data_IF_364727136370
#
_entry.id   IF_364727136370
#
_cell.length_a   1.000
_cell.length_b   1.000
_cell.length_c   1.000
_cell.angle_alpha   90.00
_cell.angle_beta   90.00
_cell.angle_gamma   90.00
#
_symmetry.space_group_name_H-M   'P 1'
#
loop_
_entity.id
_entity.type
_entity.pdbx_description
1 polymer ?
#
# COMPACT_ATOMS: atom_id res chain seq x y z
N UNK A 1 -23.00 -1.26 -42.12
CA UNK A 1 -22.94 -2.54 -42.72
C UNK A 1 -22.02 -3.34 -42.90
N UNK A 2 -21.06 -3.85 -42.08
CA UNK A 2 -19.64 -4.03 -41.64
C UNK A 2 -19.27 -4.70 -42.77
N UNK A 3 -18.09 -4.94 -43.01
CA UNK A 3 -17.60 -5.89 -44.50
C UNK A 3 -16.38 -6.42 -43.53
N UNK A 4 -16.29 -8.00 -43.01
CA UNK A 4 -15.21 -8.57 -43.14
C UNK A 4 -14.96 -9.68 -43.46
N UNK A 5 -14.02 -9.46 -44.49
CA UNK A 5 -13.43 -10.45 -44.61
C UNK A 5 -12.37 -10.96 -44.79
N UNK A 6 -12.03 -11.94 -43.88
CA UNK A 6 -10.70 -12.77 -42.98
C UNK A 6 -10.54 -13.85 -44.51
N UNK A 7 -9.62 -13.76 -45.20
CA UNK A 7 -8.64 -14.60 -46.00
C UNK A 7 -7.75 -15.41 -45.61
N UNK A 8 -8.70 -16.63 -45.15
CA UNK A 8 -8.40 -17.72 -44.43
C UNK A 8 -7.86 -18.73 -45.57
N UNK A 9 -7.10 -18.51 -46.39
CA UNK A 9 -6.62 -19.68 -47.52
C UNK A 9 -5.02 -20.34 -46.62
N UNK A 10 -5.94 -21.13 -45.94
CA UNK A 10 -4.65 -22.48 -45.07
C UNK A 10 -5.58 -24.00 -45.49
N UNK A 11 -5.22 -24.66 -46.63
CA UNK A 11 -5.41 -26.14 -47.15
C UNK A 11 -5.02 -26.83 -45.57
N UNK A 12 -6.68 -27.61 -45.79
CA UNK A 12 -7.00 -28.49 -44.49
C UNK A 12 -5.60 -29.89 -44.54
N UNK A 13 -5.34 -29.75 -43.68
CA UNK A 13 -4.63 -31.23 -43.95
C UNK A 13 -5.56 -32.06 -43.69
N UNK A 14 -5.33 -33.32 -44.87
CA UNK A 14 -6.46 -35.06 -44.31
C UNK A 14 -5.81 -35.78 -43.63
N UNK A 15 -4.42 -35.30 -42.65
CA UNK A 15 -3.89 -36.93 -42.15
C UNK A 15 -2.75 -35.60 -41.20
N UNK A 16 -3.04 -36.53 -39.62
CA UNK A 16 -1.88 -36.30 -38.78
C UNK A 16 -0.29 -36.03 -39.26
N UNK A 17 0.06 -35.43 -38.24
CA UNK A 17 1.42 -35.27 -38.76
C UNK A 17 2.26 -36.29 -38.12
N UNK A 18 3.06 -36.79 -39.06
CA UNK A 18 4.38 -37.77 -38.85
C UNK A 18 5.14 -36.78 -38.22
N UNK A 19 5.28 -37.71 -36.44
CA UNK A 19 6.47 -37.29 -35.47
C UNK A 19 7.54 -37.03 -35.52
N UNK A 20 7.87 -38.42 -36.76
CA UNK A 20 9.38 -39.03 -36.84
C UNK A 20 9.46 -38.72 -38.20
N UNK A 21 8.96 -38.12 -38.86
CA UNK A 21 9.59 -37.62 -40.02
C UNK A 21 10.93 -36.38 -39.69
N UNK A 22 11.98 -36.35 -40.88
CA UNK A 22 13.05 -35.29 -40.58
C UNK A 22 12.19 -33.37 -40.81
N UNK A 23 12.88 -32.87 -39.80
CA UNK A 23 12.05 -31.41 -40.09
C UNK A 23 12.47 -30.93 -41.41
N UNK A 24 11.82 -30.30 -41.63
CA UNK A 24 11.66 -29.78 -43.19
C UNK A 24 11.97 -28.09 -42.43
N UNK A 25 13.34 -27.95 -43.17
CA UNK A 25 13.88 -26.87 -42.57
C UNK A 25 13.04 -25.37 -43.54
N UNK A 26 12.40 -25.61 -44.06
CA UNK A 26 11.68 -24.88 -45.05
C UNK A 26 10.13 -24.61 -45.03
N UNK A 27 10.47 -25.41 -44.15
CA UNK A 27 8.44 -25.49 -43.71
C UNK A 27 8.04 -24.06 -43.00
N UNK A 28 7.13 -23.12 -43.51
CA UNK A 28 6.30 -22.24 -42.92
C UNK A 28 5.66 -22.51 -41.35
N UNK A 29 6.83 -22.05 -40.48
CA UNK A 29 6.44 -22.46 -39.24
C UNK A 29 5.24 -21.32 -38.99
N UNK A 30 4.24 -21.93 -38.42
CA UNK A 30 3.08 -21.38 -38.15
C UNK A 30 3.11 -20.67 -36.95
N UNK A 31 2.79 -19.77 -36.81
CA UNK A 31 2.53 -18.56 -35.95
C UNK A 31 3.49 -17.47 -35.14
N UNK A 32 5.05 -17.25 -35.57
CA UNK A 32 5.79 -16.38 -36.02
C UNK A 32 5.83 -15.57 -36.35
N UNK A 33 5.10 -14.36 -36.78
CA UNK A 33 5.43 -12.92 -37.00
C UNK A 33 6.97 -12.67 -35.79
N UNK A 34 7.76 -12.43 -36.26
CA UNK A 34 9.18 -11.73 -35.75
C UNK A 34 8.34 -10.26 -36.00
N UNK A 35 8.13 -9.74 -34.31
CA UNK A 35 8.12 -8.02 -34.51
C UNK A 35 8.81 -7.20 -35.20
N UNK A 36 8.68 -6.34 -36.29
CA UNK A 36 10.00 -5.57 -36.73
C UNK A 36 10.24 -4.60 -35.33
N UNK A 37 11.30 -4.72 -35.31
CA UNK A 37 12.35 -4.07 -34.28
C UNK A 37 11.83 -4.68 -32.84
N UNK A 38 13.00 -4.92 -32.16
CA UNK A 38 13.04 -4.93 -30.58
C UNK A 38 11.98 -3.31 -29.99
N UNK A 39 10.64 -3.64 -29.62
CA UNK A 39 10.35 -2.75 -29.15
C UNK A 39 11.18 -2.85 -27.29
N UNK A 40 11.60 -1.61 -27.01
CA UNK A 40 12.85 -1.31 -25.34
C UNK A 40 11.80 -2.90 -25.14
N UNK A 41 12.87 -3.82 -24.05
CA UNK A 41 11.96 -4.72 -23.30
C UNK A 41 11.23 -3.85 -22.26
N UNK A 42 10.03 -4.02 -21.89
CA UNK A 42 9.35 -3.62 -20.71
C UNK A 42 10.24 -3.52 -19.41
N UNK A 43 10.90 -2.51 -18.80
CA UNK A 43 11.68 -2.34 -18.12
C UNK A 43 10.80 -2.63 -16.46
N UNK A 44 11.47 -4.37 -16.57
CA UNK A 44 10.86 -4.69 -14.99
C UNK A 44 10.89 -3.77 -14.15
N UNK A 45 10.12 -2.62 -13.91
CA UNK A 45 9.92 -1.72 -12.75
C UNK A 45 10.76 -2.22 -11.58
N UNK A 46 10.30 -3.36 -11.30
CA UNK A 46 11.31 -4.29 -10.18
C UNK A 46 12.37 -3.90 -9.58
N UNK A 47 13.11 -4.22 -10.88
CA UNK A 47 14.78 -4.54 -10.89
C UNK A 47 15.55 -3.52 -10.73
N UNK A 48 15.14 -2.06 -11.12
CA UNK A 48 16.40 -1.48 -10.87
C UNK A 48 15.39 0.22 -10.08
N UNK A 49 16.50 0.40 -9.03
CA UNK A 49 16.05 1.51 -7.76
C UNK A 49 15.97 3.17 -8.22
N UNK A 50 16.45 3.08 -9.63
CA UNK A 50 15.49 4.59 -10.21
C UNK A 50 14.52 4.67 -10.42
N UNK A 51 14.04 3.25 -11.30
CA UNK A 51 12.64 3.10 -11.16
C UNK A 51 11.47 3.06 -10.19
N UNK A 52 12.06 2.25 -9.42
CA UNK A 52 11.25 1.85 -8.50
C UNK A 52 10.96 3.42 -7.17
N UNK A 53 11.79 3.62 -6.83
CA UNK A 53 12.16 5.07 -5.71
C UNK A 53 10.75 5.96 -5.31
N UNK A 54 10.30 6.39 -6.49
CA UNK A 54 9.41 7.25 -6.98
C UNK A 54 8.18 6.32 -6.89
N UNK A 55 8.11 5.11 -6.80
CA UNK A 55 6.63 4.26 -6.86
C UNK A 55 6.32 3.74 -5.43
N UNK A 56 7.51 3.40 -4.51
CA UNK A 56 7.27 2.94 -3.07
C UNK A 56 6.52 3.73 -2.37
N UNK A 57 5.84 3.52 -1.51
CA UNK A 57 4.94 3.88 -0.44
C UNK A 57 5.18 2.58 0.92
N UNK A 58 5.09 3.56 1.77
CA UNK A 58 4.70 2.70 3.07
C UNK A 58 3.28 2.87 3.48
N UNK A 59 2.94 1.10 3.92
CA UNK A 59 1.62 0.84 3.97
C UNK A 59 1.33 0.34 5.09
N UNK A 60 0.21 0.28 5.58
CA UNK A 60 0.37 -0.45 7.23
C UNK A 60 -0.42 -1.65 6.80
N UNK A 61 -0.32 -2.58 7.66
CA UNK A 61 -0.80 -3.99 7.76
C UNK A 61 -1.08 -4.53 9.35
N UNK A 62 -1.95 -5.67 9.11
CA UNK A 62 -2.55 -6.34 10.84
C UNK A 62 -1.50 -6.33 11.62
N UNK A 63 -1.69 -5.55 12.89
CA UNK A 63 -0.82 -5.75 13.79
C UNK A 63 -1.09 -7.38 13.97
N UNK A 64 0.41 -8.15 13.93
CA UNK A 64 0.88 -9.20 14.08
C UNK A 64 1.50 -9.70 12.93
N UNK A 65 1.33 -8.91 11.81
CA UNK A 65 2.27 -9.19 10.58
C UNK A 65 3.73 -9.33 10.89
N UNK A 66 4.15 -10.05 10.34
CA UNK A 66 5.64 -11.08 10.36
C UNK A 66 6.21 -10.84 8.96
N UNK A 67 7.74 -10.31 9.23
CA UNK A 67 8.84 -9.91 8.60
C UNK A 67 9.73 -10.23 8.32
N UNK A 68 10.78 -9.03 7.70
CA UNK A 68 12.38 -9.29 8.27
C UNK A 68 12.21 -7.97 8.87
N UNK A 69 12.92 -7.52 9.97
CA UNK A 69 12.87 -6.20 10.35
C UNK A 69 14.21 -5.45 9.83
N UNK A 70 13.43 -3.80 9.31
CA UNK A 70 14.09 -2.99 8.33
C UNK A 70 15.64 -3.20 8.41
N UNK A 71 16.10 -3.13 10.04
CA UNK A 71 17.31 -2.68 10.59
C UNK A 71 18.25 -4.24 10.44
N UNK A 72 17.57 -5.44 10.03
CA UNK A 72 18.03 -6.07 9.71
C UNK A 72 18.59 -7.15 8.41
N UNK A 73 17.66 -6.40 7.18
CA UNK A 73 17.48 -6.75 6.21
C UNK A 73 18.17 -6.71 5.15
N UNK A 74 19.38 -6.24 5.41
CA UNK A 74 20.83 -6.94 4.95
C UNK A 74 22.42 -6.82 5.46
N UNK A 75 22.31 -7.43 6.76
CA UNK A 75 23.17 -7.27 8.11
C UNK A 75 23.14 -8.65 8.54
N UNK A 76 22.23 -9.88 7.87
CA UNK A 76 22.75 -11.09 8.04
C UNK A 76 23.58 -11.79 6.72
N UNK A 77 24.32 -12.20 6.66
CA UNK A 77 25.15 -12.81 5.78
C UNK A 77 23.78 -14.02 4.90
N UNK A 78 24.00 -14.01 3.48
CA UNK A 78 23.27 -14.81 2.74
C UNK A 78 23.55 -16.12 2.82
N UNK A 79 22.35 -16.44 3.70
CA UNK A 79 22.47 -18.36 3.75
C UNK A 79 21.64 -18.73 2.34
N UNK A 80 22.81 -20.39 2.35
CA UNK A 80 21.68 -20.34 0.97
C UNK A 80 20.77 -21.44 0.91
N UNK A 81 20.81 -21.68 2.13
CA UNK A 81 19.04 -21.78 3.17
C UNK A 81 17.92 -21.73 2.89
N UNK A 82 18.38 -20.29 2.21
CA UNK A 82 17.09 -18.57 2.37
C UNK A 82 16.06 -18.87 1.21
N UNK A 83 16.32 -19.90 0.44
CA UNK A 83 14.89 -19.92 -0.85
C UNK A 83 13.37 -19.91 -0.66
N UNK A 84 13.30 -19.83 1.13
CA UNK A 84 11.33 -19.30 1.89
C UNK A 84 11.76 -17.92 2.51
N UNK A 85 13.19 -17.16 2.65
CA UNK A 85 12.90 -16.70 3.76
C UNK A 85 12.64 -14.83 2.37
N UNK A 86 13.55 -15.17 1.49
CA UNK A 86 13.31 -13.86 0.76
C UNK A 86 12.19 -13.51 0.78
N UNK A 87 11.44 -13.68 -0.04
CA UNK A 87 9.73 -13.80 -0.20
C UNK A 87 8.86 -12.64 1.23
N UNK A 88 9.54 -12.66 2.06
CA UNK A 88 9.05 -12.19 3.43
C UNK A 88 9.39 -10.24 3.22
N UNK A 89 7.83 -9.49 3.65
CA UNK A 89 8.39 -8.05 3.26
C UNK A 89 9.05 -7.63 4.46
N UNK A 90 9.88 -6.77 4.09
CA UNK A 90 10.30 -5.88 4.78
C UNK A 90 9.54 -5.54 5.76
N UNK A 91 9.84 -5.29 7.47
CA UNK A 91 8.77 -4.58 8.34
C UNK A 91 9.39 -3.71 8.91
N UNK A 92 9.17 -2.50 9.76
CA UNK A 92 9.11 -2.17 10.86
C UNK A 92 8.25 -1.51 11.64
N UNK A 93 8.48 -1.51 12.82
CA UNK A 93 7.50 -0.53 13.94
C UNK A 93 7.25 0.84 13.61
N UNK A 94 5.85 1.34 13.88
CA UNK A 94 5.57 2.81 13.49
C UNK A 94 5.15 2.75 14.75
N UNK A 95 4.46 4.23 14.64
CA UNK A 95 3.75 4.55 16.12
C UNK A 95 2.66 3.61 16.81
N UNK A 96 2.39 3.67 17.73
CA UNK A 96 1.70 2.31 18.60
C UNK A 96 2.07 1.09 18.36
N UNK A 97 3.51 0.27 17.88
CA UNK A 97 3.15 -1.08 17.54
C UNK A 97 2.56 -1.46 15.82
N UNK A 98 1.96 0.04 15.20
CA UNK A 98 1.94 -0.21 13.86
C UNK A 98 2.51 -1.07 12.86
N UNK A 99 2.51 -2.11 11.95
CA UNK A 99 2.75 -2.43 11.47
C UNK A 99 3.39 -1.72 9.95
N UNK A 100 4.35 -1.25 9.88
CA UNK A 100 4.67 -0.61 8.46
C UNK A 100 5.44 -1.62 7.53
N UNK A 101 5.15 -1.58 6.38
CA UNK A 101 5.90 -1.89 5.06
C UNK A 101 6.15 -1.49 4.20
N UNK A 102 6.91 -1.70 2.73
CA UNK A 102 7.10 -0.70 1.82
C UNK A 102 6.73 -1.44 0.62
N UNK A 103 6.14 -1.15 0.10
CA UNK A 103 5.01 -1.33 -1.56
C UNK A 103 4.86 -0.61 -2.20
N UNK A 104 5.09 -1.45 -3.41
CA UNK A 104 4.89 -0.80 -4.66
C UNK A 104 3.31 -1.39 -5.25
N UNK A 105 2.26 -0.12 -6.03
CA UNK A 105 1.21 -0.81 -6.08
C UNK A 105 1.42 -0.73 -7.85
N UNK A 106 1.18 -1.89 -8.19
CA UNK A 106 0.79 -2.91 -9.40
C UNK A 106 -0.82 -4.07 -9.84
N UNK A 107 -1.22 -2.81 -10.26
CA UNK A 107 -2.36 -3.13 -11.02
C UNK A 107 -3.28 -4.01 -10.53
N UNK A 108 -4.05 -3.85 -8.85
CA UNK A 108 -4.83 -4.38 -8.31
C UNK A 108 -4.05 -4.94 -7.02
N UNK A 109 -2.88 -5.56 -6.90
CA UNK A 109 -2.07 -5.80 -5.67
C UNK A 109 -1.06 -4.80 -5.42
N UNK A 110 -0.35 -5.11 -4.31
CA UNK A 110 0.72 -4.58 -3.58
C UNK A 110 1.96 -5.43 -4.29
N UNK A 111 3.17 -5.04 -4.80
CA UNK A 111 4.33 -5.99 -4.58
C UNK A 111 4.91 -5.23 -3.22
N UNK A 112 5.34 -5.99 -2.66
CA UNK A 112 5.80 -5.77 -1.21
C UNK A 112 7.32 -5.68 -1.08
N UNK A 113 7.67 -4.80 -0.98
CA UNK A 113 9.50 -4.84 -1.06
C UNK A 113 10.35 -5.73 -0.12
N UNK A 114 10.48 -6.69 -0.05
CA UNK A 114 12.01 -7.82 0.51
C UNK A 114 13.13 -7.46 0.51
N UNK A 115 13.54 -8.67 0.49
CA UNK A 115 15.53 -8.49 0.83
C UNK A 115 15.74 -8.69 -0.38
N UNK A 116 15.37 -9.45 -1.46
CA UNK A 116 15.48 -9.95 -2.95
C UNK A 116 15.61 -8.67 -3.45
N UNK A 117 14.75 -7.34 -3.37
CA UNK A 117 14.24 -5.92 -3.80
C UNK A 117 15.35 -5.34 -3.41
N UNK A 118 15.98 -5.34 -2.31
CA UNK A 118 17.25 -4.72 -1.51
C UNK A 118 18.82 -5.10 -2.35
N UNK A 119 18.53 -6.27 -1.69
CA UNK A 119 19.86 -6.96 -2.92
C UNK A 119 20.12 -6.60 -4.62
N UNK A 120 19.00 -6.94 -5.33
CA UNK A 120 19.12 -5.85 -6.59
C UNK A 120 18.87 -4.57 -6.97
N UNK A 121 18.63 -3.92 -6.06
CA UNK A 121 18.83 -2.42 -6.57
C UNK A 121 19.93 -1.80 -5.87
N UNK A 122 20.54 -3.05 -4.91
CA UNK A 122 21.83 -2.21 -4.10
C UNK A 122 21.41 -0.99 -3.38
N UNK A 123 20.47 -1.08 -2.60
CA UNK A 123 20.45 -0.20 -1.53
C UNK A 123 19.50 -0.96 -0.31
N UNK A 124 19.36 0.27 0.72
CA UNK A 124 19.76 -0.65 2.04
C UNK A 124 18.00 -0.13 2.66
N UNK A 125 17.67 -1.02 3.56
CA UNK A 125 16.18 -0.32 4.16
C UNK A 125 16.16 1.04 4.24
N UNK A 126 16.64 1.59 5.02
CA UNK A 126 16.60 3.13 5.19
C UNK A 126 16.52 3.77 4.05
N UNK A 127 17.27 3.63 2.67
CA UNK A 127 16.77 4.45 1.49
C UNK A 127 15.31 3.79 1.49
N UNK A 128 14.92 2.76 0.84
CA UNK A 128 13.57 2.56 0.98
C UNK A 128 12.57 3.12 1.79
N UNK A 129 13.00 2.99 3.10
CA UNK A 129 12.25 4.39 3.93
C UNK A 129 12.21 5.46 3.93
N UNK A 130 13.13 6.28 3.54
CA UNK A 130 13.03 7.99 3.15
C UNK A 130 12.74 8.00 1.74
N UNK A 131 12.53 6.96 0.76
CA UNK A 131 11.46 7.63 -0.66
C UNK A 131 10.47 7.19 -0.24
N UNK A 132 9.92 6.40 0.12
CA UNK A 132 8.85 6.02 0.47
C UNK A 132 7.55 7.25 1.49
N UNK A 133 8.05 7.11 2.31
CA UNK A 133 7.99 8.86 3.51
C UNK A 133 8.06 9.62 2.28
N UNK A 134 9.50 10.16 1.70
CA UNK A 134 9.20 11.40 0.48
C UNK A 134 7.59 11.33 -0.09
N UNK A 135 7.68 10.14 -0.98
CA UNK A 135 6.47 9.91 -1.67
C UNK A 135 5.07 10.37 -0.77
N UNK A 136 5.19 9.41 0.37
CA UNK A 136 3.72 9.79 1.19
C UNK A 136 3.61 11.26 1.80
N UNK A 137 4.70 11.69 1.74
CA UNK A 137 4.66 13.25 1.96
C UNK A 137 4.12 14.26 0.68
N UNK A 138 4.55 13.82 -0.29
CA UNK A 138 4.53 14.40 -1.39
C UNK A 138 2.73 13.96 -2.16
N UNK A 139 2.62 12.86 -1.91
CA UNK A 139 0.94 12.26 -2.31
C UNK A 139 0.09 13.39 -1.23
N UNK A 140 0.46 13.24 0.31
CA UNK A 140 -0.27 13.75 1.31
C UNK A 140 -0.67 15.33 0.78
N UNK A 141 -0.08 15.93 0.20
CA UNK A 141 0.03 17.46 0.41
C UNK A 141 -1.18 17.53 -0.21
N UNK A 142 -1.45 16.40 -1.60
CA UNK A 142 -2.87 16.97 -3.01
C UNK A 142 -3.98 16.13 -2.28
N UNK A 143 -3.64 15.07 -1.52
CA UNK A 143 -4.69 14.37 -1.05
C UNK A 143 -5.91 15.14 -0.31
N UNK A 144 -7.00 14.94 -0.64
CA UNK A 144 -8.01 15.49 -0.38
C UNK A 144 -8.64 14.99 1.40
N UNK A 145 -8.97 16.11 2.59
CA UNK A 145 -9.92 15.66 3.79
C UNK A 145 -10.85 15.96 3.08
N UNK A 146 -11.77 14.87 4.45
CA UNK A 146 -13.45 15.05 4.28
C UNK A 146 -13.25 15.71 5.87
N UNK A 147 -14.02 17.05 6.00
CA UNK A 147 -14.41 17.17 7.60
C UNK A 147 -15.90 17.13 7.23
N UNK A 148 -16.57 16.79 8.17
CA UNK A 148 -18.09 16.40 8.74
C UNK A 148 -18.36 17.11 10.34
N UNK A 149 -19.58 17.76 10.33
CA UNK A 149 -19.85 18.24 11.98
C UNK A 149 -21.22 17.58 11.99
N UNK A 150 -21.76 17.04 13.10
CA UNK A 150 -22.75 16.39 12.86
C UNK A 150 -23.47 16.71 15.27
N UNK A 151 -23.80 18.06 14.97
CA UNK A 151 -24.42 18.96 16.29
C UNK A 151 -23.10 19.32 16.41
N UNK A 152 -22.56 18.51 18.30
CA UNK A 152 -21.43 19.19 18.43
C UNK A 152 -20.03 18.52 18.05
N UNK A 153 -20.45 16.97 17.66
CA UNK A 153 -19.04 16.19 16.84
C UNK A 153 -18.91 16.76 15.51
N UNK A 154 -16.87 16.53 15.59
CA UNK A 154 -16.22 16.83 14.34
C UNK A 154 -15.71 15.89 14.39
N UNK A 155 -15.50 15.45 12.89
CA UNK A 155 -14.78 13.88 12.31
C UNK A 155 -14.07 14.76 11.32
N UNK A 156 -13.06 14.75 10.59
CA UNK A 156 -11.80 14.41 9.72
C UNK A 156 -11.66 13.11 9.37
N UNK A 157 -11.68 12.91 8.03
CA UNK A 157 -11.36 11.89 7.21
C UNK A 157 -10.39 12.09 5.75
N UNK A 158 -9.82 10.88 5.47
CA UNK A 158 -9.03 10.69 4.58
C UNK A 158 -9.43 9.37 4.09
N UNK A 159 -10.51 9.75 2.74
CA UNK A 159 -10.58 8.40 1.77
C UNK A 159 -10.96 8.50 0.19
N UNK A 160 -9.52 8.95 0.05
CA UNK A 160 -9.23 8.62 -1.61
C UNK A 160 -9.46 7.80 -2.39
N UNK A 161 -9.09 6.87 -1.71
CA UNK A 161 -8.97 5.56 -2.40
C UNK A 161 -7.68 5.06 -2.99
N UNK A 162 -6.89 5.91 -2.73
CA UNK A 162 -5.80 5.22 -3.54
C UNK A 162 -4.50 4.39 -2.87
N UNK A 163 -5.30 4.37 -1.40
CA UNK A 163 -4.42 3.12 -0.49
C UNK A 163 -3.38 3.24 0.22
N UNK A 164 -3.09 4.80 0.36
CA UNK A 164 -2.16 5.59 1.38
C UNK A 164 -2.89 5.77 2.30
N UNK A 165 -4.28 6.78 2.39
CA UNK A 165 -4.81 7.31 3.27
C UNK A 165 -4.80 6.87 4.88
N UNK A 166 -4.50 5.67 5.32
CA UNK A 166 -4.05 5.11 6.06
C UNK A 166 -2.51 5.84 6.94
N UNK A 167 -2.34 5.51 6.02
CA UNK A 167 -0.55 5.52 6.24
C UNK A 167 -0.13 7.04 6.56
N UNK A 168 -1.03 7.75 5.93
CA UNK A 168 -0.63 9.13 6.49
C UNK A 168 -0.35 9.39 7.93
N UNK A 169 -0.64 9.03 8.74
CA UNK A 169 -0.50 8.88 10.02
C UNK A 169 0.83 8.94 10.18
N UNK A 170 1.77 8.05 9.48
CA UNK A 170 2.83 8.59 9.68
C UNK A 170 3.68 9.71 9.66
N UNK A 171 3.21 10.72 9.16
CA UNK A 171 3.70 11.54 8.48
C UNK A 171 3.03 12.54 9.82
N UNK A 172 4.34 13.59 10.81
CA UNK A 172 4.13 14.69 11.44
C UNK A 172 2.80 16.12 10.86
N UNK A 173 3.03 15.97 9.56
CA UNK A 173 2.11 16.93 9.37
C UNK A 173 0.33 16.47 9.35
N UNK A 174 0.45 15.45 8.61
CA UNK A 174 -0.43 14.98 8.58
C UNK A 174 -1.27 14.75 10.06
N UNK A 175 -0.68 14.21 11.15
CA UNK A 175 -0.88 14.66 13.01
C UNK A 175 -1.17 16.06 13.30
N UNK A 176 -0.66 17.23 12.44
CA UNK A 176 -0.65 17.89 13.11
C UNK A 176 -1.91 18.53 12.16
N UNK A 177 -2.54 18.72 10.61
CA UNK A 177 -3.16 18.63 10.37
C UNK A 177 -4.65 18.48 10.99
N UNK A 178 -4.76 16.95 11.38
CA UNK A 178 -5.64 16.54 12.26
C UNK A 178 -5.89 16.98 13.08
N UNK A 179 -5.10 17.29 14.27
CA UNK A 179 -5.10 18.53 15.36
C UNK A 179 -5.71 19.96 15.23
N UNK A 180 -5.46 20.64 14.16
CA UNK A 180 -5.49 22.10 13.90
C UNK A 180 -6.81 21.66 13.27
N UNK A 181 -7.20 20.96 12.06
CA UNK A 181 -8.84 20.70 11.87
C UNK A 181 -9.69 20.25 13.05
N UNK A 182 -9.61 19.28 13.61
CA UNK A 182 -10.38 18.99 15.09
C UNK A 182 -10.79 20.16 15.92
N UNK A 183 -9.80 21.29 16.15
CA UNK A 183 -9.51 21.72 17.48
C UNK A 183 -10.56 23.21 16.75
N UNK A 184 -10.57 23.53 15.49
CA UNK A 184 -11.42 24.13 15.08
C UNK A 184 -13.25 24.24 14.86
N UNK A 185 -13.48 25.98 15.86
CA UNK A 185 -14.80 25.86 16.11
C UNK A 185 -15.16 24.93 17.87
N UNK A 186 -14.46 24.52 18.10
CA UNK A 186 -14.31 24.07 19.50
C UNK A 186 -14.56 25.37 20.84
N UNK A 187 -15.56 25.06 21.21
CA UNK A 187 -15.15 26.08 22.23
C UNK A 187 -14.46 25.99 23.35
N UNK A 188 -13.56 24.57 23.34
CA UNK A 188 -12.93 24.44 25.02
C UNK A 188 -11.83 23.14 24.00
N UNK A 189 -10.92 23.19 22.94
CA UNK A 189 -9.84 22.09 22.38
C UNK A 189 -9.32 21.84 23.30
N UNK A 190 -8.92 22.77 24.22
CA UNK A 190 -7.98 22.58 25.24
C UNK A 190 -8.03 21.06 26.41
N UNK A 191 -9.39 20.56 26.44
CA UNK A 191 -10.46 19.58 27.02
C UNK A 191 -10.44 18.04 26.04
N UNK A 192 -10.91 18.86 24.32
CA UNK A 192 -10.87 17.70 23.76
C UNK A 192 -10.02 16.69 23.38
N UNK A 193 -10.16 15.53 23.64
CA UNK A 193 -9.42 14.31 23.61
C UNK A 193 -9.51 14.19 21.82
N UNK A 194 -8.51 14.09 21.32
CA UNK A 194 -8.24 13.65 19.52
C UNK A 194 -8.08 12.07 19.30
N UNK A 195 -9.31 11.19 19.04
CA UNK A 195 -9.19 9.89 18.31
C UNK A 195 -9.22 9.82 17.35
N UNK A 196 -8.27 8.81 17.33
CA UNK A 196 -8.09 8.61 15.45
C UNK A 196 -7.97 7.08 15.27
N UNK A 197 -8.84 6.53 14.35
CA UNK A 197 -8.31 5.30 13.99
C UNK A 197 -8.08 5.12 12.33
N UNK A 198 -7.68 3.76 12.11
CA UNK A 198 -6.87 3.16 11.10
C UNK A 198 -7.57 1.90 10.57
N UNK A 199 -8.86 1.50 10.35
CA UNK A 199 -9.16 0.41 10.07
C UNK A 199 -8.87 -0.49 9.14
N UNK A 200 -8.73 0.12 8.04
CA UNK A 200 -8.22 -0.22 7.03
C UNK A 200 -6.99 0.52 6.12
N UNK A 201 -6.27 0.06 4.80
CA UNK A 201 -5.27 1.07 4.10
C UNK A 201 -6.30 2.44 3.42
N UNK A 202 -7.00 2.48 2.75
CA UNK A 202 -8.16 3.87 2.10
C UNK A 202 -8.80 4.45 3.36
N UNK A 203 -8.39 3.96 4.66
CA UNK A 203 -9.51 4.92 5.95
C UNK A 203 -8.65 5.69 6.59
N UNK A 204 -8.37 6.46 7.13
CA UNK A 204 -8.06 7.38 8.30
C UNK A 204 -9.06 8.82 8.56
N UNK A 205 -9.57 8.13 9.74
CA UNK A 205 -10.31 9.01 10.56
C UNK A 205 -10.10 9.29 12.04
N UNK A 206 -10.30 10.92 12.19
CA UNK A 206 -10.10 11.03 13.55
C UNK A 206 -11.44 12.42 14.40
N UNK A 207 -11.59 12.19 15.06
CA UNK A 207 -12.48 12.84 15.83
C UNK A 207 -12.34 13.19 17.02
N UNK A 208 -13.16 14.05 17.53
CA UNK A 208 -13.20 15.23 18.79
C UNK A 208 -13.67 14.74 19.79
N UNK A 209 -13.33 13.83 20.74
CA UNK A 209 -14.32 13.20 22.01
C UNK A 209 -14.04 14.57 23.07
N UNK A 210 -15.27 15.02 23.12
CA UNK A 210 -15.70 15.90 24.23
C UNK A 210 -15.99 15.69 25.20
N UNK A 211 -15.66 16.39 26.47
CA UNK A 211 -15.85 16.16 27.82
C UNK A 211 -17.66 15.49 28.23
N UNK A 212 -17.74 14.10 28.30
CA UNK A 212 -18.89 13.74 28.91
C UNK A 212 -19.92 13.30 27.55
N UNK A 213 -19.33 12.70 26.69
CA UNK A 213 -19.88 12.34 25.25
C UNK A 213 -18.88 10.91 24.73
N UNK A 214 -19.39 10.18 26.15
CA UNK A 214 -18.53 9.17 26.01
C UNK A 214 -19.17 7.93 25.02
N UNK A 215 -20.44 8.33 24.71
CA UNK A 215 -21.32 7.67 23.75
C UNK A 215 -20.53 8.00 22.16
N UNK A 216 -19.73 8.71 22.35
CA UNK A 216 -19.50 8.99 21.03
C UNK A 216 -17.81 8.23 20.71
N UNK A 217 -17.15 7.85 21.81
CA UNK A 217 -16.06 7.07 22.00
C UNK A 217 -16.32 5.30 21.41
N UNK A 218 -17.42 5.09 21.98
CA UNK A 218 -18.25 4.25 21.60
C UNK A 218 -18.64 3.56 20.22
N UNK A 219 -19.58 5.20 20.01
CA UNK A 219 -19.66 5.07 18.16
C UNK A 219 -18.43 4.67 17.46
N UNK A 220 -17.50 5.66 17.72
CA UNK A 220 -16.31 5.52 17.24
C UNK A 220 -15.55 4.61 16.93
N UNK A 221 -15.19 3.03 18.28
CA UNK A 221 -14.61 2.53 18.03
C UNK A 221 -15.97 1.20 17.33
N UNK A 222 -17.17 1.15 17.37
CA UNK A 222 -17.95 0.54 16.50
C UNK A 222 -17.58 0.44 15.12
N UNK A 223 -17.57 1.97 14.80
CA UNK A 223 -17.08 2.11 13.68
C UNK A 223 -15.93 1.67 12.82
N UNK A 224 -14.89 1.64 13.88
CA UNK A 224 -13.61 1.44 13.21
C UNK A 224 -13.65 -0.63 13.22
N UNK A 225 -14.46 -1.02 13.79
CA UNK A 225 -14.41 -2.47 14.38
C UNK A 225 -15.52 -3.14 12.96
N UNK A 226 -16.57 -2.09 12.52
CA UNK A 226 -17.40 -2.80 11.41
C UNK A 226 -16.72 -2.57 10.09
N UNK A 227 -16.07 -0.86 10.27
CA UNK A 227 -15.19 -0.81 8.57
C UNK A 227 -13.94 -2.53 8.64
N UNK A 228 -12.97 -1.93 9.43
CA UNK A 228 -11.72 -3.39 9.62
C UNK A 228 -12.13 -4.53 9.40
N UNK A 229 -13.76 -5.25 10.20
CA UNK A 229 -14.17 -6.16 10.00
C UNK A 229 -14.63 -6.59 8.19
N UNK A 230 -14.96 -5.48 7.47
CA UNK A 230 -15.35 -5.39 6.04
C UNK A 230 -14.43 -5.52 4.64
N UNK A 231 -13.39 -5.00 5.48
CA UNK A 231 -12.12 -4.52 4.33
C UNK A 231 -11.31 -5.67 4.06
N UNK A 232 -11.06 -5.96 2.51
CA UNK A 232 -9.79 -6.90 2.45
C UNK A 232 -8.39 -6.59 2.79
N UNK A 233 -7.88 -5.66 3.18
CA UNK A 233 -6.94 -4.84 3.96
C UNK A 233 -6.85 -4.47 5.26
N UNK A 234 -7.43 -5.17 5.95
CA UNK A 234 -7.34 -4.63 7.47
C UNK A 234 -6.42 -4.16 8.18
N UNK A 235 -6.00 -3.42 8.69
CA UNK A 235 -4.97 -2.12 9.46
C UNK A 235 -4.93 -2.74 10.96
N UNK A 236 -5.92 -1.78 11.42
CA UNK A 236 -6.07 -2.13 13.28
C UNK A 236 -7.47 -1.50 13.17
N UNK A 237 -7.84 -2.33 14.87
CA UNK A 237 -9.82 -2.46 15.12
C UNK A 237 -9.56 -1.05 16.61
N UNK A 238 -8.25 -0.96 16.94
CA UNK A 238 -7.78 0.14 18.52
C UNK A 238 -8.35 1.39 18.01
N UNK A 239 -8.71 1.91 18.95
CA UNK A 239 -8.88 3.79 18.73
C UNK A 239 -7.71 3.93 19.62
N UNK A 240 -6.95 5.08 18.73
CA UNK A 240 -6.04 5.57 19.33
C UNK A 240 -5.85 7.06 19.69
N UNK A 241 -5.19 7.77 20.36
CA UNK A 241 -5.62 9.08 20.51
C UNK A 241 -3.95 10.16 20.32
N UNK A 242 -4.35 10.99 19.61
CA UNK A 242 -3.66 11.85 18.93
C UNK A 242 -2.84 12.98 20.51
N UNK A 243 -1.92 13.13 21.08
CA UNK A 243 -1.38 13.91 22.23
C UNK A 243 -0.16 14.06 22.02
N UNK A 244 0.12 15.45 22.10
CA UNK A 244 1.29 15.98 21.55
C UNK A 244 1.70 15.51 20.34
N UNK A 245 1.35 15.48 19.20
CA UNK A 245 1.80 15.09 18.01
C UNK A 245 1.83 13.80 17.69
N UNK A 246 1.86 12.74 19.29
CA UNK A 246 2.36 11.58 18.73
C UNK A 246 0.53 10.69 19.11
N UNK A 247 0.98 9.64 18.60
CA UNK A 247 -0.33 8.09 18.78
C UNK A 247 -0.09 7.57 20.00
N UNK A 248 -1.27 7.76 20.93
CA UNK A 248 -0.59 6.65 21.66
C UNK A 248 -2.12 5.50 21.67
N UNK A 249 -2.36 4.80 22.41
CA UNK A 249 -3.82 3.81 22.29
C UNK A 249 -4.50 4.22 23.76
N UNK A 250 -5.71 4.98 22.79
CA UNK A 250 -6.60 5.17 23.89
C UNK A 250 -7.29 3.74 24.26
N UNK A 251 -7.03 4.40 25.94
CA UNK A 251 -7.34 3.44 27.02
C UNK A 251 -9.29 3.44 27.80
N UNK A 252 -9.49 4.34 27.25
CA UNK A 252 -11.11 4.87 27.59
C UNK A 252 -10.74 6.33 28.65
#
# INVERSE_FOLDING_TARGET
MRDTADDATGEVRDRAPDLLAPIDANAPVSGHHVPDAPGAPAVATGHDWESARGRIYPLLRPTGTVGIPLEEALTAPPTIVAAHGSARPIVRAGPCDLVVVYGMAAGGYDVLVNRDHLLSWGVLGADVEEAALANLAAWSREATWVEETSGSRRLVSSATGEGYDAARILLPEARAHLATSLAEGLSDPARARLLVGLPERHLLVAGALLPGDDEFATLFHEFLVEQSGAADEPVDRRVFELVGGELIEFAG
#
